data_IF_211178708183
#
_entry.id   IF_211178708183
#
_cell.length_a   1.000
_cell.length_b   1.000
_cell.length_c   1.000
_cell.angle_alpha   90.00
_cell.angle_beta   90.00
_cell.angle_gamma   90.00
#
_symmetry.space_group_name_H-M   'P 1'
#
loop_
_entity.id
_entity.type
_entity.pdbx_description
1 polymer ?
#
# COMPACT_ATOMS: atom_id res chain seq x y z
N UNK A 1 -1.54 -33.01 44.54
CA UNK A 1 -0.36 -32.59 43.95
C UNK A 1 -0.51 -31.73 42.59
N UNK A 2 -1.45 -30.36 42.26
CA UNK A 2 -1.24 -30.20 41.50
C UNK A 2 -0.52 -29.76 40.39
N UNK A 3 -0.47 -30.14 38.66
CA UNK A 3 0.33 -30.15 38.12
C UNK A 3 0.09 -28.67 37.67
N UNK A 4 1.81 -28.74 37.10
CA UNK A 4 2.22 -27.10 36.86
C UNK A 4 1.09 -26.66 35.39
N UNK A 5 0.37 -25.46 36.10
CA UNK A 5 0.22 -24.26 35.01
C UNK A 5 0.33 -24.52 33.55
N UNK A 6 0.07 -25.54 32.93
CA UNK A 6 0.34 -25.29 31.31
C UNK A 6 -0.43 -23.55 31.08
N UNK A 7 0.49 -22.74 30.51
CA UNK A 7 0.09 -21.29 30.21
C UNK A 7 -0.55 -22.21 28.97
N UNK A 8 -1.64 -21.82 29.14
CA UNK A 8 -2.47 -21.53 27.91
C UNK A 8 -2.25 -20.11 26.70
N UNK A 9 -2.03 -20.30 25.98
CA UNK A 9 -1.30 -19.15 24.82
C UNK A 9 -2.97 -18.93 24.86
N UNK A 10 -2.42 -17.12 25.17
CA UNK A 10 -3.56 -16.14 25.33
C UNK A 10 -4.45 -16.24 23.57
N UNK A 11 -5.95 -16.58 23.68
CA UNK A 11 -6.83 -17.00 22.29
C UNK A 11 -5.52 -15.62 21.34
N UNK A 12 -5.49 -16.14 19.92
CA UNK A 12 -5.13 -15.22 19.20
C UNK A 12 -5.65 -13.72 19.28
N UNK A 13 -5.08 -12.68 19.59
CA UNK A 13 -5.52 -11.54 19.68
C UNK A 13 -5.47 -11.01 17.78
N UNK A 14 -7.20 -11.14 17.53
CA UNK A 14 -6.50 -10.94 16.17
C UNK A 14 -6.45 -9.76 15.62
N UNK A 15 -5.15 -9.95 14.67
CA UNK A 15 -4.26 -8.50 14.08
C UNK A 15 -5.40 -7.47 13.41
N UNK A 16 -5.14 -6.45 12.97
CA UNK A 16 -5.78 -5.94 12.00
C UNK A 16 -6.03 -5.53 11.09
N UNK A 17 -4.34 -6.59 10.91
CA UNK A 17 -3.97 -6.60 9.26
C UNK A 17 -3.81 -7.82 8.59
N UNK A 18 -3.53 -8.36 7.77
CA UNK A 18 -3.59 -9.68 7.04
C UNK A 18 -2.42 -10.07 7.35
N UNK A 19 -1.88 -11.39 7.01
CA UNK A 19 -0.72 -12.31 7.69
C UNK A 19 0.30 -11.34 5.52
N UNK A 20 1.66 -11.62 6.28
CA UNK A 20 2.19 -11.11 4.55
C UNK A 20 2.32 -12.48 4.07
N UNK A 21 1.49 -12.89 3.02
CA UNK A 21 1.84 -14.12 2.13
C UNK A 21 1.64 -13.41 0.48
N UNK A 22 1.79 -14.16 -0.08
CA UNK A 22 1.90 -14.05 -1.51
C UNK A 22 1.05 -13.62 -1.83
N UNK A 23 -0.27 -13.70 -1.66
CA UNK A 23 -1.84 -12.82 -2.20
C UNK A 23 -1.75 -11.54 -1.69
N UNK A 24 -0.62 -11.07 -0.15
CA UNK A 24 -0.92 -9.82 -0.08
C UNK A 24 -0.33 -8.90 -1.07
N UNK A 25 0.93 -9.60 -1.73
CA UNK A 25 1.79 -8.90 -2.33
C UNK A 25 1.36 -8.51 -3.76
N UNK A 26 0.45 -9.54 -4.06
CA UNK A 26 -0.24 -9.36 -5.37
C UNK A 26 -1.44 -8.85 -5.53
N UNK A 27 -2.05 -8.30 -4.34
CA UNK A 27 -3.43 -7.75 -4.05
C UNK A 27 -2.48 -6.48 -4.06
N UNK A 28 -1.53 -6.18 -3.38
CA UNK A 28 -0.58 -4.89 -2.59
C UNK A 28 -0.66 -3.77 -4.19
N UNK A 29 0.00 -5.25 -5.45
CA UNK A 29 0.82 -4.22 -6.21
C UNK A 29 -0.76 -4.19 -7.31
N UNK A 30 -1.62 -4.90 -7.59
CA UNK A 30 -2.57 -4.65 -8.21
C UNK A 30 -3.41 -3.14 -7.41
N UNK A 31 -3.64 -3.18 -6.37
CA UNK A 31 -4.30 -1.76 -5.43
C UNK A 31 -3.38 -0.65 -5.83
N UNK A 32 -1.95 -0.63 -6.20
CA UNK A 32 -0.78 0.34 -6.19
C UNK A 32 -1.24 0.64 -7.77
N UNK A 33 -1.25 -0.59 -8.75
CA UNK A 33 -0.91 0.37 -9.80
C UNK A 33 -2.45 0.64 -10.48
N UNK A 34 -3.55 0.20 -9.56
CA UNK A 34 -4.98 0.94 -10.13
C UNK A 34 -5.11 2.49 -9.50
N UNK A 35 -4.47 2.69 -7.71
CA UNK A 35 -4.54 3.56 -7.71
C UNK A 35 -3.61 4.69 -8.77
N UNK A 36 -2.78 4.53 -9.26
CA UNK A 36 -2.06 5.28 -10.16
C UNK A 36 -2.82 5.63 -11.28
N UNK A 37 -3.63 4.45 -12.39
CA UNK A 37 -4.18 4.60 -13.04
C UNK A 37 -5.68 5.97 -12.78
N UNK A 38 -6.43 5.29 -11.70
CA UNK A 38 -7.52 6.11 -11.47
C UNK A 38 -7.44 7.40 -11.06
N UNK A 39 -6.40 7.88 -9.98
CA UNK A 39 -5.95 9.34 -9.72
C UNK A 39 -5.88 10.14 -11.47
N UNK A 40 -5.18 9.19 -12.58
CA UNK A 40 -4.95 10.09 -13.65
C UNK A 40 -5.83 9.88 -14.11
N UNK A 41 -7.05 8.87 -14.30
CA UNK A 41 -8.26 9.05 -15.44
C UNK A 41 -9.50 10.00 -14.32
N UNK A 42 -9.53 10.29 -13.39
CA UNK A 42 -10.73 11.49 -12.57
C UNK A 42 -9.70 12.60 -12.55
N UNK A 43 -8.61 12.94 -12.77
CA UNK A 43 -7.59 14.02 -12.59
C UNK A 43 -7.83 14.48 -14.28
N UNK A 44 -7.75 13.85 -15.33
CA UNK A 44 -7.13 14.34 -16.79
C UNK A 44 -8.58 13.76 -17.44
N UNK A 45 -9.08 12.69 -17.24
CA UNK A 45 -10.24 11.91 -18.26
C UNK A 45 -11.81 12.77 -17.99
N UNK A 46 -12.00 12.76 -16.46
CA UNK A 46 -13.31 13.29 -16.22
C UNK A 46 -12.88 15.13 -16.03
N UNK A 47 -11.83 15.27 -16.29
CA UNK A 47 -11.55 16.78 -16.08
C UNK A 47 -11.91 17.38 -14.93
N UNK A 48 -12.05 16.83 -13.92
CA UNK A 48 -12.15 17.42 -12.20
C UNK A 48 -11.25 18.19 -12.00
N UNK A 49 -9.91 17.80 -12.34
CA UNK A 49 -8.44 18.73 -11.86
C UNK A 49 -7.76 18.03 -10.91
N UNK A 50 -6.56 18.10 -10.22
CA UNK A 50 -5.83 17.46 -9.30
C UNK A 50 -6.51 18.17 -8.01
N UNK A 51 -6.46 19.29 -7.94
CA UNK A 51 -6.88 19.49 -6.79
C UNK A 51 -8.44 18.97 -6.29
N UNK A 52 -9.56 18.89 -6.98
CA UNK A 52 -10.85 18.59 -6.63
C UNK A 52 -11.00 17.50 -6.37
N UNK A 53 -10.23 16.37 -7.44
CA UNK A 53 -9.89 15.60 -6.92
C UNK A 53 -9.24 14.71 -5.92
N UNK A 54 -7.98 15.60 -5.63
CA UNK A 54 -7.63 15.35 -4.04
C UNK A 54 -8.34 15.09 -3.13
N UNK A 55 -9.05 16.36 -3.01
CA UNK A 55 -10.10 17.06 -1.78
C UNK A 55 -11.08 15.41 -1.98
N UNK A 56 -12.04 15.91 -2.85
CA UNK A 56 -12.55 14.78 -2.93
C UNK A 56 -12.78 13.10 -2.33
N UNK A 57 -11.28 12.92 -3.10
CA UNK A 57 -10.50 11.13 -3.03
C UNK A 57 -10.33 11.57 -1.57
N UNK A 58 -9.46 12.39 -0.67
CA UNK A 58 -9.46 12.35 0.62
C UNK A 58 -10.42 12.41 1.69
N UNK A 59 -11.49 12.94 1.39
CA UNK A 59 -12.48 13.07 2.09
C UNK A 59 -13.14 11.78 1.89
N UNK A 60 -13.56 10.61 1.25
CA UNK A 60 -13.48 9.43 0.85
C UNK A 60 -12.62 8.52 1.55
N UNK A 61 -11.52 8.82 1.48
CA UNK A 61 -10.01 8.35 2.52
C UNK A 61 -10.56 8.49 3.97
N UNK A 62 -10.89 9.51 4.24
CA UNK A 62 -10.99 9.56 5.76
C UNK A 62 -12.39 8.83 6.33
N UNK A 63 -12.88 8.67 5.60
CA UNK A 63 -14.18 7.91 6.00
C UNK A 63 -14.14 6.47 6.05
N UNK A 64 -13.61 6.13 4.72
CA UNK A 64 -12.71 4.20 4.74
C UNK A 64 -11.59 4.22 5.88
N UNK A 65 -10.96 5.43 6.08
CA UNK A 65 -10.25 5.09 7.79
C UNK A 65 -11.26 4.96 8.76
N UNK A 66 -12.19 6.01 8.96
CA UNK A 66 -12.80 5.86 10.06
C UNK A 66 -13.66 4.83 10.36
N UNK A 67 -13.84 4.17 9.18
CA UNK A 67 -14.70 2.26 8.80
C UNK A 67 -13.46 1.62 9.43
N UNK A 68 -12.44 1.84 9.12
CA UNK A 68 -11.87 0.19 9.31
C UNK A 68 -11.06 0.76 10.68
N UNK A 69 -11.23 1.68 11.69
CA UNK A 69 -10.29 1.82 12.71
C UNK A 69 -11.76 1.34 13.50
N UNK A 70 -13.21 1.76 13.03
CA UNK A 70 -13.97 1.12 13.54
C UNK A 70 -14.18 -0.55 13.68
N UNK A 71 -13.65 -1.33 12.70
CA UNK A 71 -13.43 -2.85 12.66
C UNK A 71 -12.64 -3.19 13.95
N UNK A 72 -12.70 -3.81 15.01
CA UNK A 72 -11.76 -4.33 15.86
C UNK A 72 -11.04 -5.53 15.62
N UNK A 73 -11.13 -6.16 14.35
CA UNK A 73 -10.73 -7.13 13.49
C UNK A 73 -10.35 -6.89 12.10
N UNK A 74 -9.27 -7.85 11.76
CA UNK A 74 -9.00 -7.80 10.24
C UNK A 74 -10.09 -8.26 9.61
N UNK A 75 -10.80 -7.19 8.69
CA UNK A 75 -11.69 -7.42 7.66
C UNK A 75 -11.07 -7.57 6.56
N UNK A 76 -11.19 -8.26 5.30
CA UNK A 76 -10.34 -8.11 4.35
C UNK A 76 -10.93 -6.54 3.34
N UNK A 77 -12.12 -6.57 2.66
CA UNK A 77 -12.44 -5.82 2.36
C UNK A 77 -12.31 -4.13 2.85
N UNK A 78 -12.42 -4.16 4.32
CA UNK A 78 -12.20 -2.85 4.48
C UNK A 78 -11.03 -2.37 4.44
N UNK A 79 -9.94 -3.32 4.56
CA UNK A 79 -8.40 -3.06 4.30
C UNK A 79 -8.15 -2.51 3.50
N UNK A 80 -8.41 -3.31 2.00
CA UNK A 80 -7.95 -3.53 1.10
C UNK A 80 -8.64 -2.08 0.38
N UNK A 81 -9.82 -1.55 1.18
CA UNK A 81 -10.12 -0.47 0.43
C UNK A 81 -9.68 1.03 1.23
N UNK A 82 -9.96 0.82 1.95
CA UNK A 82 -8.19 1.77 2.55
C UNK A 82 -7.34 1.75 2.11
N UNK A 83 -6.53 0.68 1.48
CA UNK A 83 -5.02 0.85 0.92
C UNK A 83 -5.30 1.20 -0.46
N UNK A 84 -6.34 0.92 -1.41
CA UNK A 84 -6.45 1.64 -2.69
C UNK A 84 -6.79 2.68 -2.49
N UNK A 85 -7.62 3.28 -1.66
CA UNK A 85 -8.22 4.82 -1.68
C UNK A 85 -6.63 5.02 -1.41
N UNK A 86 -5.94 4.86 -0.12
CA UNK A 86 -4.55 5.55 0.34
C UNK A 86 -3.25 5.79 -1.10
N UNK A 87 -3.90 4.45 -1.70
CA UNK A 87 -2.86 4.87 -3.08
C UNK A 87 -3.07 5.71 -3.83
N UNK A 88 -5.03 5.92 -4.53
CA UNK A 88 -5.69 6.93 -5.22
C UNK A 88 -4.93 8.36 -4.63
N UNK A 89 -4.87 8.34 -3.55
CA UNK A 89 -5.23 9.57 -2.59
C UNK A 89 -3.46 10.05 -2.39
N UNK A 90 -2.23 9.21 -1.94
CA UNK A 90 -0.69 8.97 -2.29
C UNK A 90 -0.41 9.94 -3.80
N UNK A 91 -1.13 9.28 -4.81
CA UNK A 91 -0.57 9.77 -5.97
C UNK A 91 -1.05 11.29 -6.23
N UNK A 92 -2.66 11.64 -5.90
CA UNK A 92 -3.36 12.84 -5.97
C UNK A 92 -2.51 13.97 -5.18
N UNK A 93 -1.99 13.56 -3.71
CA UNK A 93 -1.49 14.39 -3.02
C UNK A 93 0.28 14.41 -4.15
N UNK A 94 0.96 13.77 -4.32
CA UNK A 94 2.43 13.95 -4.50
C UNK A 94 1.88 15.18 -6.30
N UNK A 95 1.23 14.86 -6.98
CA UNK A 95 1.05 15.17 -8.30
C UNK A 95 1.06 16.80 -7.92
N UNK A 96 -0.84 16.94 -6.77
CA UNK A 96 -1.08 17.82 -6.91
C UNK A 96 0.25 19.22 -6.18
N UNK A 97 1.30 18.63 -5.14
CA UNK A 97 2.64 19.25 -4.70
C UNK A 97 3.17 19.39 -6.07
N UNK A 98 3.77 18.88 -6.99
CA UNK A 98 4.65 19.16 -8.22
C UNK A 98 3.92 19.88 -9.34
N UNK A 99 2.75 19.29 -9.59
CA UNK A 99 2.23 19.87 -10.86
C UNK A 99 1.16 21.36 -10.75
N UNK A 100 0.22 20.98 -10.16
CA UNK A 100 -0.24 22.38 -9.36
C UNK A 100 0.97 23.72 -8.33
N UNK A 101 1.41 23.37 -7.28
CA UNK A 101 2.25 23.90 -6.54
C UNK A 101 3.53 24.57 -7.18
N UNK A 102 4.29 23.54 -8.18
CA UNK A 102 5.20 24.19 -8.87
C UNK A 102 6.21 23.46 -8.16
N UNK A 103 6.23 22.25 -6.68
CA UNK A 103 7.42 22.15 -6.36
C UNK A 103 7.64 21.20 -7.17
N UNK A 104 9.29 21.10 -7.12
CA UNK A 104 10.40 20.07 -7.89
C UNK A 104 10.45 18.67 -7.06
N UNK A 105 10.43 18.03 -7.98
CA UNK A 105 10.31 16.30 -7.78
C UNK A 105 11.27 16.01 -6.59
N UNK A 106 12.43 16.49 -6.98
CA UNK A 106 13.53 15.91 -5.87
C UNK A 106 13.16 16.57 -4.51
N UNK A 107 12.80 17.71 -4.18
CA UNK A 107 12.25 18.63 -2.88
C UNK A 107 11.21 17.81 -2.23
N UNK A 108 10.37 17.51 -3.02
CA UNK A 108 8.83 16.72 -2.86
C UNK A 108 9.59 15.20 -2.26
N UNK A 109 10.37 14.41 -2.93
CA UNK A 109 10.85 13.21 -2.61
C UNK A 109 11.43 13.42 -0.99
N UNK A 110 12.65 14.07 -1.20
CA UNK A 110 13.59 14.55 0.22
C UNK A 110 12.50 15.07 1.32
N UNK A 111 11.66 15.31 1.23
CA UNK A 111 10.24 16.25 2.14
C UNK A 111 9.72 14.51 2.43
N UNK A 112 9.08 13.77 1.80
CA UNK A 112 8.27 12.64 1.96
C UNK A 112 9.40 11.14 2.81
N UNK A 113 10.73 11.61 2.53
CA UNK A 113 11.66 10.71 3.39
C UNK A 113 12.03 10.93 4.47
N UNK A 114 11.92 12.39 4.60
CA UNK A 114 12.20 12.54 5.88
C UNK A 114 10.60 12.84 6.89
N UNK A 115 10.04 12.66 6.23
CA UNK A 115 8.39 12.55 6.89
C UNK A 115 8.18 10.75 7.08
N UNK A 116 8.54 10.02 6.32
CA UNK A 116 8.53 8.56 6.61
C UNK A 116 9.56 8.60 7.26
N UNK A 117 10.69 8.87 7.43
CA UNK A 117 11.63 8.51 8.67
C UNK A 117 11.32 9.37 10.11
N UNK A 118 10.87 10.28 10.14
CA UNK A 118 10.41 10.91 11.44
C UNK A 118 9.38 10.13 12.14
N UNK A 119 8.12 10.02 11.35
CA UNK A 119 7.36 8.74 11.51
C UNK A 119 7.77 7.05 11.91
N UNK A 120 8.63 6.56 11.45
CA UNK A 120 9.04 5.49 11.95
C UNK A 120 9.92 5.44 13.27
N UNK A 121 10.69 6.91 13.14
CA UNK A 121 11.41 7.06 14.74
C UNK A 121 10.42 7.48 15.35
N UNK A 122 9.58 8.18 15.15
CA UNK A 122 8.52 8.41 16.55
C UNK A 122 7.49 7.05 16.87
N UNK A 123 7.32 6.25 15.99
CA UNK A 123 6.68 5.37 16.37
C UNK A 123 7.53 4.08 16.94
N UNK A 124 8.70 4.17 16.83
CA UNK A 124 9.66 3.22 17.25
C UNK A 124 10.46 3.73 18.52
N UNK A 125 9.86 5.72 18.47
CA UNK A 125 10.32 5.80 20.47
C UNK A 125 9.27 6.00 21.32
N UNK A 126 8.08 5.59 20.53
CA UNK A 126 6.50 5.14 21.61
C UNK A 126 6.71 3.51 21.76
N UNK A 127 6.81 2.97 20.68
CA UNK A 127 6.18 1.75 21.13
C UNK A 127 7.00 0.81 20.68
N UNK A 128 8.51 0.71 20.74
CA UNK A 128 10.27 0.24 20.52
C UNK A 128 9.79 -1.12 19.97
N UNK A 129 8.49 -0.98 18.88
CA UNK A 129 8.65 -2.18 17.40
C UNK A 129 8.09 -1.34 16.20
N UNK A 130 8.41 -1.68 15.47
CA UNK A 130 8.16 -1.25 14.07
C UNK A 130 7.31 -2.38 13.78
N UNK A 131 6.78 -3.55 14.05
CA UNK A 131 6.28 -4.57 13.90
C UNK A 131 4.29 -5.06 13.02
N UNK A 132 4.33 -5.37 12.35
CA UNK A 132 2.96 -4.91 11.58
C UNK A 132 2.00 -6.12 12.15
N UNK A 133 2.77 -7.41 13.06
CA UNK A 133 2.38 -8.60 13.42
C UNK A 133 1.36 -7.95 14.80
N UNK A 134 1.59 -6.56 15.46
CA UNK A 134 0.87 -6.70 16.52
C UNK A 134 0.18 -5.29 16.40
N UNK A 135 -0.58 -5.17 15.51
CA UNK A 135 -1.26 -4.00 15.78
C UNK A 135 -2.79 -3.99 16.30
N UNK A 136 -2.88 -4.06 17.86
CA UNK A 136 -3.70 -4.13 18.10
C UNK A 136 -4.36 -2.80 18.62
N UNK A 137 -3.77 -1.79 19.08
CA UNK A 137 -4.45 -0.38 18.99
C UNK A 137 -4.74 0.17 18.50
N UNK A 138 -5.25 1.44 18.80
CA UNK A 138 -5.87 2.74 17.84
C UNK A 138 -4.43 3.22 17.67
N UNK A 139 -3.45 3.21 18.19
CA UNK A 139 -2.48 4.04 18.56
C UNK A 139 -1.46 3.73 17.56
N UNK A 140 -1.44 2.13 17.64
CA UNK A 140 -0.36 1.48 16.37
C UNK A 140 -1.14 1.48 14.97
N UNK A 141 -2.21 1.38 14.99
CA UNK A 141 -3.02 2.00 13.72
C UNK A 141 -2.91 3.22 12.78
N UNK A 142 -3.09 4.36 13.79
CA UNK A 142 -2.66 5.39 13.13
C UNK A 142 -1.00 5.30 12.67
N UNK A 143 -0.32 5.11 13.64
CA UNK A 143 1.16 4.98 12.72
C UNK A 143 1.51 4.19 11.94
N UNK A 144 1.04 3.04 11.66
CA UNK A 144 0.60 2.03 10.49
C UNK A 144 -0.26 3.06 9.67
N UNK A 145 -1.18 3.27 9.15
CA UNK A 145 -2.27 4.08 8.31
C UNK A 145 -1.37 5.30 7.89
N UNK A 146 -0.32 6.11 9.04
CA UNK A 146 0.16 7.22 8.12
C UNK A 146 1.88 6.82 7.80
N UNK A 147 2.03 5.96 7.96
CA UNK A 147 3.44 5.39 7.35
C UNK A 147 3.09 4.82 6.40
N UNK A 148 2.03 4.21 5.99
CA UNK A 148 1.26 3.84 4.48
C UNK A 148 1.03 4.83 3.93
N UNK A 149 0.60 6.17 3.87
CA UNK A 149 -0.13 7.22 3.51
C UNK A 149 1.31 7.93 2.79
N UNK A 150 2.68 7.94 3.61
CA UNK A 150 3.78 8.61 3.17
C UNK A 150 4.61 7.63 2.26
N UNK A 151 4.56 6.54 2.51
CA UNK A 151 5.51 5.45 1.79
C UNK A 151 4.92 5.85 0.18
N UNK A 152 3.19 5.85 0.53
CA UNK A 152 2.63 5.59 -0.99
C UNK A 152 3.24 7.38 -1.95
N UNK A 153 3.20 8.52 -0.70
CA UNK A 153 3.45 9.65 -1.59
C UNK A 153 4.79 9.86 -1.99
N UNK A 154 5.89 8.96 -1.16
CA UNK A 154 6.95 9.01 -1.27
C UNK A 154 7.43 8.48 -2.42
N UNK A 155 6.50 6.80 -2.97
CA UNK A 155 6.91 6.31 -3.44
C UNK A 155 6.42 6.38 -5.25
N UNK A 156 5.10 7.50 -5.21
CA UNK A 156 5.26 8.11 -6.52
C UNK A 156 5.96 9.07 -6.76
N UNK A 157 6.44 9.68 -5.61
CA UNK A 157 7.33 11.19 -6.15
C UNK A 157 9.15 10.85 -6.23
N UNK A 158 9.38 9.83 -5.73
CA UNK A 158 10.54 8.85 -6.03
C UNK A 158 10.41 7.92 -7.46
N UNK A 159 9.31 7.52 -7.49
CA UNK A 159 9.31 6.63 -9.16
C UNK A 159 8.98 7.81 -10.05
N UNK A 160 8.69 8.96 -10.02
CA UNK A 160 8.59 9.88 -11.00
C UNK A 160 10.12 10.64 -11.38
N UNK A 161 10.00 11.01 -10.14
CA UNK A 161 11.94 11.31 -9.70
C UNK A 161 12.75 10.68 -10.73
N UNK A 162 12.67 9.13 -10.69
CA UNK A 162 13.63 8.26 -11.40
C UNK A 162 13.29 8.36 -13.05
N UNK A 163 11.93 8.23 -13.47
CA UNK A 163 11.30 8.64 -14.81
C UNK A 163 11.85 9.33 -15.87
N UNK A 164 11.57 10.66 -14.77
CA UNK A 164 11.52 12.30 -15.57
C UNK A 164 12.85 12.36 -15.24
N UNK A 165 13.85 12.22 -14.46
CA UNK A 165 15.14 12.82 -13.93
C UNK A 165 15.82 12.23 -15.10
N UNK A 166 15.70 10.64 -15.03
CA UNK A 166 16.66 9.79 -15.84
C UNK A 166 16.51 9.59 -17.17
N UNK A 167 15.29 10.10 -17.77
CA UNK A 167 14.61 9.47 -19.28
C UNK A 167 15.03 8.20 -19.41
N UNK A 168 14.78 7.42 -18.08
CA UNK A 168 14.17 5.71 -18.04
C UNK A 168 13.27 5.18 -18.22
N UNK A 169 12.66 5.50 -19.47
CA UNK A 169 11.21 5.24 -19.76
C UNK A 169 10.62 4.12 -18.54
N UNK A 170 9.00 3.69 -18.70
CA UNK A 170 8.20 2.96 -17.48
C UNK A 170 9.06 1.57 -17.14
N UNK A 171 9.20 1.20 -18.09
CA UNK A 171 9.43 0.04 -18.11
C UNK A 171 10.84 -0.51 -17.78
N UNK A 172 11.76 0.19 -17.77
CA UNK A 172 13.33 0.49 -17.57
C UNK A 172 13.29 0.82 -15.92
N UNK A 173 12.36 1.95 -15.52
CA UNK A 173 11.89 2.25 -14.26
C UNK A 173 11.65 0.92 -13.26
N UNK A 174 10.53 0.37 -13.96
CA UNK A 174 10.02 -0.94 -13.05
C UNK A 174 10.77 -1.91 -12.66
N UNK A 175 11.62 -2.05 -14.04
CA UNK A 175 12.55 -3.23 -14.04
C UNK A 175 13.63 -2.91 -12.72
N UNK A 176 13.98 -1.51 -12.51
CA UNK A 176 15.29 -0.69 -11.57
C UNK A 176 14.52 -1.31 -9.97
N UNK A 177 12.94 -1.03 -10.19
CA UNK A 177 12.51 -1.38 -8.45
C UNK A 177 12.00 -2.67 -8.40
N UNK A 178 12.32 -3.56 -9.55
CA UNK A 178 11.55 -4.99 -9.21
C UNK A 178 13.09 -5.59 -9.01
N UNK A 179 13.97 -5.09 -9.56
CA UNK A 179 15.13 -5.55 -8.72
C UNK A 179 16.00 -5.09 -7.43
N UNK A 180 15.49 -4.18 -7.43
CA UNK A 180 15.91 -3.65 -5.79
C UNK A 180 15.18 -4.62 -4.65
N UNK A 181 13.74 -4.69 -4.98
CA UNK A 181 13.01 -5.93 -4.46
C UNK A 181 13.54 -7.32 -4.21
N UNK A 182 14.13 -7.58 -5.87
CA UNK A 182 14.75 -8.86 -5.54
C UNK A 182 15.99 -8.81 -4.81
N UNK A 183 16.73 -7.94 -4.86
CA UNK A 183 17.85 -7.83 -3.84
C UNK A 183 17.53 -7.34 -2.47
N UNK A 184 16.66 -7.12 -2.00
CA UNK A 184 15.68 -7.10 -0.27
C UNK A 184 15.41 -8.67 -0.32
N UNK A 185 14.71 -9.23 -1.28
CA UNK A 185 14.15 -10.98 -0.97
C UNK A 185 15.57 -11.39 -0.48
N UNK A 186 16.81 -11.21 -1.72
CA UNK A 186 17.81 -12.12 -1.59
C UNK A 186 18.81 -11.32 -0.11
N UNK A 187 18.46 -10.54 -0.16
CA UNK A 187 19.45 -9.95 1.75
C UNK A 187 18.77 -10.39 2.78
N UNK A 188 17.23 -10.99 2.37
CA UNK A 188 16.85 -11.30 4.03
C UNK A 188 17.10 -13.01 3.80
N UNK A 189 17.70 -13.90 2.41
CA UNK A 189 17.58 -15.21 2.81
C UNK A 189 19.09 -15.26 2.98
N UNK A 190 19.88 -14.62 2.18
CA UNK A 190 21.49 -14.67 2.57
C UNK A 190 22.02 -14.07 3.61
N UNK A 191 21.37 -12.78 4.24
CA UNK A 191 22.46 -12.05 4.94
C UNK A 191 21.31 -11.91 6.30
N UNK A 192 20.62 -12.87 6.57
CA UNK A 192 19.83 -12.50 7.80
C UNK A 192 19.14 -11.15 7.87
N UNK A 193 18.96 -10.20 7.21
CA UNK A 193 18.13 -9.17 6.73
C UNK A 193 16.98 -9.56 8.04
N UNK A 194 16.47 -8.21 9.00
CA UNK A 194 15.81 -8.10 10.18
C UNK A 194 14.00 -8.13 8.87
N UNK A 195 13.27 -9.15 9.26
CA UNK A 195 12.07 -9.74 8.59
C UNK A 195 11.43 -8.28 8.39
N UNK A 196 11.42 -7.22 9.64
CA UNK A 196 10.47 -5.97 9.78
C UNK A 196 11.19 -4.77 8.82
N UNK A 197 12.49 -4.58 8.33
CA UNK A 197 13.43 -3.92 7.50
C UNK A 197 12.90 -4.78 6.46
N UNK A 198 13.14 -5.98 6.08
CA UNK A 198 13.02 -6.30 4.89
C UNK A 198 11.55 -5.78 4.04
N UNK A 199 10.77 -6.06 5.17
CA UNK A 199 9.09 -5.97 4.80
C UNK A 199 9.09 -4.22 4.44
N UNK A 200 9.74 -3.42 5.26
CA UNK A 200 9.14 -1.98 5.28
C UNK A 200 10.01 -1.30 3.83
N UNK A 201 11.23 -1.93 3.49
CA UNK A 201 12.21 -1.48 2.81
C UNK A 201 11.33 -2.19 1.33
N UNK A 202 11.10 -3.36 1.26
CA UNK A 202 9.79 -3.89 -0.51
C UNK A 202 8.92 -3.35 -0.60
N UNK A 203 8.07 -3.01 1.40
CA UNK A 203 6.75 -2.04 0.45
C UNK A 203 6.79 -0.62 0.28
N UNK A 204 7.87 0.03 0.40
CA UNK A 204 8.01 1.39 -0.01
C UNK A 204 8.31 1.28 -1.36
N UNK A 205 9.36 0.07 -2.16
CA UNK A 205 9.90 0.02 -3.61
C UNK A 205 8.69 -0.66 -4.34
N UNK A 206 7.83 -1.56 -3.74
CA UNK A 206 6.46 -1.28 -4.73
C UNK A 206 5.45 -0.93 -5.00
N UNK A 207 5.62 0.53 -4.70
CA UNK A 207 4.60 1.82 -5.14
C UNK A 207 5.59 2.23 -6.43
N UNK A 208 6.63 2.59 -6.37
CA UNK A 208 7.37 2.75 -7.70
C UNK A 208 7.42 1.83 -8.71
N UNK A 209 7.66 0.81 -8.54
CA UNK A 209 7.02 -0.58 -8.91
C UNK A 209 5.92 -0.63 -9.94
N UNK A 210 4.84 -0.32 -9.01
CA UNK A 210 3.59 -0.71 -9.55
C UNK A 210 2.62 0.52 -10.27
N UNK A 211 2.86 2.01 -10.20
CA UNK A 211 3.19 3.22 -10.51
C UNK A 211 3.76 2.94 -11.71
N UNK A 212 4.95 2.59 -11.88
CA UNK A 212 5.47 2.40 -13.36
C UNK A 212 4.76 1.10 -14.45
N UNK A 213 4.36 0.17 -13.59
CA UNK A 213 3.86 -0.43 -13.99
C UNK A 213 2.34 -0.01 -14.88
N UNK A 214 1.76 0.36 -13.79
CA UNK A 214 0.22 1.50 -14.41
C UNK A 214 0.58 2.05 -15.83
N UNK A 215 1.58 3.69 -15.48
CA UNK A 215 1.85 4.03 -16.55
C UNK A 215 2.34 3.73 -18.01
N UNK A 216 3.43 2.61 -17.72
CA UNK A 216 3.41 1.68 -18.67
C UNK A 216 2.21 1.04 -19.32
N UNK A 217 1.09 0.54 -18.45
CA UNK A 217 0.13 -0.05 -19.43
C UNK A 217 -1.27 0.96 -19.64
N UNK A 218 -1.38 2.12 -18.87
CA UNK A 218 -2.19 2.93 -19.26
C UNK A 218 -1.63 4.43 -20.83
N UNK A 219 -0.68 4.55 -20.41
CA UNK A 219 -0.17 5.78 -21.53
C UNK A 219 0.13 5.19 -22.79
N UNK A 220 0.15 6.15 -23.90
CA UNK A 220 0.10 6.21 -25.34
C UNK A 220 1.11 5.42 -25.50
N UNK A 221 1.40 5.03 -26.34
CA UNK A 221 3.16 4.53 -27.11
C UNK A 221 3.86 5.13 -27.61
N UNK A 222 3.23 6.65 -27.98
CA UNK A 222 3.91 8.22 -28.03
C UNK A 222 4.57 8.29 -26.98
N UNK A 223 4.18 8.35 -25.58
CA UNK A 223 5.47 8.58 -24.67
C UNK A 223 5.43 7.00 -23.47
N UNK A 224 5.94 6.17 -24.62
CA UNK A 224 6.59 4.81 -23.70
C UNK A 224 5.55 3.73 -23.33
N UNK A 225 4.34 4.08 -23.27
CA UNK A 225 3.28 2.95 -22.64
C UNK A 225 2.98 1.93 -23.71
N UNK A 226 1.80 1.23 -23.50
CA UNK A 226 1.32 0.16 -24.01
C UNK A 226 -0.04 0.43 -25.07
N UNK A 227 -0.85 1.57 -24.63
CA UNK A 227 -1.68 2.28 -24.72
C UNK A 227 -3.09 1.34 -24.77
N UNK A 228 -3.09 0.68 -24.03
CA UNK A 228 -4.59 -0.12 -23.23
C UNK A 228 -5.71 1.13 -22.85
N UNK A 229 -5.13 2.33 -22.97
CA UNK A 229 -5.65 2.92 -21.92
C UNK A 229 -6.31 3.13 -20.41
N UNK A 230 -6.32 4.56 -19.95
CA UNK A 230 -6.66 4.39 -18.61
C UNK A 230 -7.97 4.15 -18.38
N UNK A 231 -8.91 4.00 -18.98
CA UNK A 231 -10.35 3.23 -18.51
C UNK A 231 -10.19 1.75 -18.35
N UNK A 232 -9.38 1.33 -19.65
CA UNK A 232 -9.49 -0.30 -19.74
C UNK A 232 -8.83 -0.88 -18.53
N UNK A 233 -7.92 -0.60 -18.67
CA UNK A 233 -6.78 -0.71 -17.19
C UNK A 233 -7.63 -0.32 -15.81
N UNK A 234 -7.66 0.97 -15.28
CA UNK A 234 -8.53 1.09 -14.07
C UNK A 234 -10.05 0.01 -14.10
N UNK A 235 -10.43 -0.28 -14.88
CA UNK A 235 -11.09 -1.30 -14.28
C UNK A 235 -11.12 -2.52 -14.59
N UNK A 236 -10.31 -2.88 -15.04
CA UNK A 236 -9.64 -4.49 -15.28
C UNK A 236 -8.72 -4.62 -14.27
N UNK A 237 -8.46 -4.10 -13.62
CA UNK A 237 -7.34 -3.76 -12.12
C UNK A 237 -8.35 -3.83 -10.95
N UNK A 238 -9.46 -2.86 -11.18
CA UNK A 238 -10.73 -3.19 -9.63
C UNK A 238 -11.34 -3.93 -9.83
N UNK A 239 -11.53 -4.31 -11.40
CA UNK A 239 -12.21 -6.12 -11.12
C UNK A 239 -11.48 -6.80 -10.59
N UNK A 240 -10.04 -7.09 -10.50
CA UNK A 240 -9.44 -8.26 -10.07
C UNK A 240 -8.93 -8.04 -8.74
N UNK A 241 -9.17 -6.62 -8.48
CA UNK A 241 -9.09 -6.22 -6.72
C UNK A 241 -10.12 -6.79 -6.17
N UNK A 242 -11.50 -6.29 -6.43
CA UNK A 242 -13.07 -6.96 -6.25
C UNK A 242 -12.93 -8.10 -6.45
N UNK A 243 -12.65 -9.08 -6.63
CA UNK A 243 -12.50 -10.28 -7.28
C UNK A 243 -11.36 -11.35 -5.88
N UNK A 244 -10.26 -10.76 -5.88
CA UNK A 244 -9.15 -11.29 -4.63
C UNK A 244 -9.82 -10.93 -3.50
N UNK A 245 -10.80 -9.59 -2.95
CA UNK A 245 -10.95 -8.81 -1.87
C UNK A 245 -12.65 -10.19 -1.66
N UNK A 246 -13.01 -10.24 -2.98
CA UNK A 246 -14.39 -11.11 -2.86
C UNK A 246 -13.83 -12.78 -1.90
N UNK A 247 -12.57 -13.04 -2.66
CA UNK A 247 -12.34 -14.19 -2.22
C UNK A 247 -11.68 -14.62 -0.69
N UNK A 248 -10.63 -13.38 -0.60
CA UNK A 248 -10.35 -13.50 0.38
C UNK A 248 -11.45 -13.04 2.07
N UNK A 249 -12.53 -12.42 1.43
CA UNK A 249 -13.88 -12.31 2.52
C UNK A 249 -14.22 -13.58 2.83
N UNK A 250 -14.63 -14.59 1.77
CA UNK A 250 -15.21 -15.85 1.49
C UNK A 250 -14.19 -16.65 2.17
N UNK A 251 -12.91 -16.83 2.27
CA UNK A 251 -11.89 -17.43 2.36
C UNK A 251 -12.14 -17.28 4.43
N UNK A 252 -11.65 -16.13 4.36
CA UNK A 252 -12.06 -16.18 6.21
C UNK A 252 -12.94 -16.22 6.64
N UNK A 253 -14.13 -15.93 5.84
CA UNK A 253 -15.49 -16.53 6.28
C UNK A 253 -15.60 -17.77 6.82
N UNK A 254 -15.08 -18.98 5.78
CA UNK A 254 -14.93 -20.03 6.36
C UNK A 254 -13.65 -20.73 7.28
N UNK A 255 -12.49 -20.12 7.41
CA UNK A 255 -11.76 -20.32 8.57
C UNK A 255 -12.57 -20.19 9.78
N UNK A 256 -13.16 -19.12 10.20
CA UNK A 256 -14.32 -18.29 10.99
C UNK A 256 -14.79 -19.72 11.51
N UNK A 257 -15.87 -20.54 9.99
CA UNK A 257 -16.62 -21.10 10.84
C UNK A 257 -15.97 -22.66 11.00
N UNK A 258 -14.87 -22.89 10.18
CA UNK A 258 -14.53 -24.33 11.44
C UNK A 258 -13.89 -24.54 12.14
N UNK A 259 -13.00 -23.36 12.68
CA UNK A 259 -12.68 -23.13 14.17
C UNK A 259 -13.90 -23.26 15.16
N UNK A 260 -14.80 -22.35 15.05
CA UNK A 260 -16.44 -22.72 15.64
C UNK A 260 -16.76 -24.09 15.69
N UNK A 261 -16.67 -24.77 14.78
CA UNK A 261 -16.88 -26.56 14.60
C UNK A 261 -15.82 -27.07 15.49
N UNK A 262 -14.71 -26.90 15.37
CA UNK A 262 -13.49 -27.66 16.25
C UNK A 262 -13.68 -27.66 18.12
N UNK A 263 -14.12 -26.00 17.96
CA UNK A 263 -14.57 -25.67 19.57
C UNK A 263 -15.58 -26.06 20.51
N UNK A 264 -16.79 -27.00 19.46
CA UNK A 264 -17.30 -27.56 19.87
C UNK A 264 -17.81 -28.95 19.65
N UNK A 265 -16.98 -29.87 19.35
CA UNK A 265 -16.33 -31.12 19.55
C UNK A 265 -15.12 -31.60 20.92
#
# INVERSE_FOLDING_TARGET
MLAPNRQQPAPPSHNRVPDVTLDFWVIKLMAVTTGETAADYLADTIGLGLTVTSLIMTGILIAALVLQFAQKRYVPWAYWLAVVLISIVGTLVTDNLVDTFGGRLQTTTIAFSVALAATFAVWYASERTLSIHTIFTTRREIFYWLAILLTFALGTAGGDLVAESFDMGYLTTGLLFGGAIALIVLAYWLLNLDGILAFWLAYILTRPLGASFGDLLSRSARHGGLGFGTIFTSLLFLGCIIALVLHMTLKGTTDEADELLLDLD
#
